data_IF_952447910404
#
_entry.id   IF_952447910404
#
_cell.length_a   1.000
_cell.length_b   1.000
_cell.length_c   1.000
_cell.angle_alpha   90.00
_cell.angle_beta   90.00
_cell.angle_gamma   90.00
#
_symmetry.space_group_name_H-M   'P 1'
#
loop_
_entity.id
_entity.type
_entity.pdbx_description
1 polymer ?
#
# COMPACT_ATOMS: atom_id res chain seq x y z
N UNK A 1 34.25 -53.22 9.82
CA UNK A 1 34.18 -51.82 9.04
C UNK A 1 33.16 -51.51 9.60
N UNK A 2 32.74 -50.08 10.40
CA UNK A 2 31.12 -49.13 10.86
C UNK A 2 31.40 -48.21 10.33
N UNK A 3 30.08 -47.97 9.33
CA UNK A 3 29.62 -46.59 8.28
C UNK A 3 29.02 -45.59 9.16
N UNK A 4 29.25 -45.11 9.89
CA UNK A 4 28.41 -44.08 10.73
C UNK A 4 27.50 -43.34 9.70
N UNK A 5 26.70 -43.27 9.17
CA UNK A 5 25.51 -41.99 8.36
C UNK A 5 24.87 -41.10 9.75
N UNK A 6 25.84 -39.69 9.40
CA UNK A 6 25.35 -38.57 10.51
C UNK A 6 24.43 -38.05 9.22
N UNK A 7 22.69 -38.45 9.45
CA UNK A 7 21.37 -37.94 9.09
C UNK A 7 21.71 -36.31 9.73
N UNK A 8 22.32 -35.03 8.98
CA UNK A 8 22.20 -33.52 9.19
C UNK A 8 20.54 -33.61 9.11
N UNK A 9 19.48 -33.29 9.96
CA UNK A 9 18.61 -33.09 10.08
C UNK A 9 18.58 -31.49 10.21
N UNK A 10 18.31 -30.95 9.20
CA UNK A 10 18.43 -29.24 8.85
C UNK A 10 16.89 -28.78 9.51
N UNK A 11 16.80 -28.07 10.36
CA UNK A 11 15.97 -27.93 11.08
C UNK A 11 14.97 -27.03 9.79
N UNK A 12 13.91 -27.34 9.61
CA UNK A 12 12.91 -26.95 8.43
C UNK A 12 12.26 -25.43 9.58
N UNK A 13 12.23 -24.37 9.18
CA UNK A 13 11.55 -23.30 9.95
C UNK A 13 10.18 -23.09 9.33
N UNK A 14 9.16 -23.78 9.79
CA UNK A 14 8.11 -23.70 9.15
C UNK A 14 7.64 -21.89 9.50
N UNK A 15 7.53 -21.10 8.33
CA UNK A 15 6.99 -19.91 8.43
C UNK A 15 5.50 -19.97 8.37
N UNK A 16 5.02 -19.74 9.20
CA UNK A 16 3.60 -20.05 9.08
C UNK A 16 2.79 -18.61 8.77
N UNK A 17 2.45 -18.80 7.61
CA UNK A 17 1.33 -17.81 7.07
C UNK A 17 1.01 -16.87 7.79
N UNK A 18 1.07 -15.04 7.54
CA UNK A 18 0.03 -14.38 8.57
C UNK A 18 -0.98 -14.16 7.74
N UNK A 19 -2.15 -14.30 8.28
CA UNK A 19 -3.20 -13.77 8.02
C UNK A 19 -4.14 -13.10 9.12
N UNK A 20 -4.72 -12.15 8.77
CA UNK A 20 -5.55 -11.07 9.93
C UNK A 20 -6.36 -10.70 9.04
N UNK A 21 -7.70 -10.52 9.59
CA UNK A 21 -9.27 -9.65 8.91
C UNK A 21 -9.54 -8.88 10.18
N UNK A 22 -9.69 -7.57 9.72
CA UNK A 22 -10.27 -6.74 10.30
C UNK A 22 -11.39 -6.04 9.87
N UNK A 23 -12.41 -6.80 10.38
CA UNK A 23 -14.08 -6.07 9.87
C UNK A 23 -14.10 -4.54 10.58
N UNK A 24 -13.63 -4.23 11.54
CA UNK A 24 -13.53 -2.72 11.92
C UNK A 24 -12.43 -2.57 12.99
N UNK A 25 -12.50 -1.06 13.18
CA UNK A 25 -11.09 -1.05 13.55
C UNK A 25 -11.62 -0.30 15.39
N UNK A 26 -10.70 -0.09 16.32
CA UNK A 26 -10.84 0.34 18.10
C UNK A 26 -9.36 1.07 17.96
N UNK A 27 -9.78 2.66 18.49
CA UNK A 27 -8.56 3.06 19.26
C UNK A 27 -7.40 1.96 19.79
N UNK A 28 -8.06 1.29 20.39
CA UNK A 28 -6.99 0.33 21.54
C UNK A 28 -6.61 -0.99 20.63
N UNK A 29 -6.65 -1.15 19.35
CA UNK A 29 -6.32 -1.69 18.05
C UNK A 29 -4.92 -2.58 18.39
N UNK A 30 -4.43 -3.51 19.29
CA UNK A 30 -3.20 -3.72 19.41
C UNK A 30 -2.19 -4.52 18.34
N UNK A 31 -2.87 -4.45 17.60
CA UNK A 31 -2.37 -4.86 15.88
C UNK A 31 -2.03 -3.67 15.30
N UNK A 32 -2.73 -2.40 15.61
CA UNK A 32 -1.99 -1.35 14.17
C UNK A 32 -1.48 -0.41 14.97
N UNK A 33 -1.04 0.25 14.35
CA UNK A 33 0.23 1.46 15.32
C UNK A 33 -0.69 2.85 14.13
N UNK A 34 -1.04 3.47 14.58
CA UNK A 34 -1.67 4.96 13.69
C UNK A 34 -0.77 5.81 14.10
N UNK A 35 0.00 7.11 13.02
CA UNK A 35 0.62 7.90 13.32
C UNK A 35 -0.20 9.30 12.82
N UNK A 36 -0.71 9.96 13.23
CA UNK A 36 -1.36 10.94 13.13
C UNK A 36 -2.90 10.56 12.43
N UNK A 37 -3.26 9.78 12.67
CA UNK A 37 -4.42 8.87 12.40
C UNK A 37 -5.15 7.94 13.34
N UNK A 38 -6.50 7.88 13.29
CA UNK A 38 -6.89 6.92 14.44
C UNK A 38 -8.61 5.87 14.64
N UNK A 39 -8.83 5.67 14.83
CA UNK A 39 -10.29 4.78 15.18
C UNK A 39 -11.11 5.43 15.46
N UNK A 40 -12.54 5.84 14.58
CA UNK A 40 -13.35 6.97 15.33
C UNK A 40 -14.47 5.79 15.77
N UNK A 41 -15.69 6.92 16.15
CA UNK A 41 -16.59 6.11 16.53
C UNK A 41 -17.29 5.14 15.69
N UNK A 42 -17.34 5.37 14.37
CA UNK A 42 -18.04 4.64 13.38
C UNK A 42 -16.84 3.57 13.34
N UNK A 43 -16.11 2.98 14.38
CA UNK A 43 -14.91 1.55 13.84
C UNK A 43 -14.01 2.01 12.57
N UNK A 44 -14.06 2.79 11.85
CA UNK A 44 -13.36 2.73 10.69
C UNK A 44 -11.77 4.25 10.90
N UNK A 45 -10.69 3.30 10.42
CA UNK A 45 -9.71 4.50 10.20
C UNK A 45 -9.48 5.87 9.61
N UNK A 46 -9.42 6.68 10.09
CA UNK A 46 -9.30 7.94 10.06
C UNK A 46 -8.09 8.28 9.74
N UNK A 47 -7.45 8.81 8.52
CA UNK A 47 -6.00 8.90 8.03
C UNK A 47 -5.64 10.39 7.97
N UNK A 48 -6.75 10.62 7.42
CA UNK A 48 -6.65 12.34 7.48
C UNK A 48 -7.58 13.06 9.22
N UNK A 49 -7.44 14.36 9.37
CA UNK A 49 -7.50 14.86 10.70
C UNK A 49 -9.33 15.26 10.03
N UNK A 50 -9.95 15.69 10.97
CA UNK A 50 -11.06 16.26 10.93
C UNK A 50 -11.28 17.34 10.47
N UNK A 51 -9.97 18.32 10.41
CA UNK A 51 -10.15 19.67 10.18
C UNK A 51 -9.32 19.59 8.62
N UNK A 52 -9.84 20.71 8.02
CA UNK A 52 -8.87 20.73 6.61
C UNK A 52 -7.73 21.59 6.85
N UNK A 53 -6.92 20.90 7.55
CA UNK A 53 -5.56 21.17 7.33
C UNK A 53 -4.58 20.97 6.26
N UNK A 54 -4.06 21.45 5.44
CA UNK A 54 -3.08 21.94 4.40
C UNK A 54 -1.72 20.79 4.75
N UNK A 55 -1.80 19.75 4.18
CA UNK A 55 -0.30 18.84 4.34
C UNK A 55 -0.57 18.04 5.64
N UNK A 56 -1.68 17.57 5.30
CA UNK A 56 -2.03 16.27 6.93
C UNK A 56 -1.81 14.87 6.29
N UNK A 57 -0.98 14.53 6.90
CA UNK A 57 -0.73 12.70 6.39
C UNK A 57 -0.86 11.96 7.77
N UNK A 58 -1.54 11.39 7.67
CA UNK A 58 -2.08 10.14 8.16
C UNK A 58 -1.43 8.14 7.87
N UNK A 59 -1.24 7.72 8.89
CA UNK A 59 -0.66 6.73 8.48
C UNK A 59 -1.26 5.39 9.63
N UNK A 60 -2.10 4.33 8.97
CA UNK A 60 -2.35 2.66 10.04
C UNK A 60 -1.15 1.84 9.45
N UNK A 61 -0.54 1.22 10.36
CA UNK A 61 0.39 0.11 10.00
C UNK A 61 0.17 -1.01 11.08
N UNK A 62 0.08 -2.03 10.72
CA UNK A 62 -0.19 -3.60 11.31
C UNK A 62 1.57 -3.36 11.66
N UNK A 63 1.76 -3.90 12.92
CA UNK A 63 2.96 -3.54 13.19
C UNK A 63 3.93 -4.82 13.25
N UNK A 64 2.96 -6.22 13.33
CA UNK A 64 3.81 -7.22 13.06
C UNK A 64 4.70 -7.42 11.78
N UNK A 65 6.21 -7.47 11.90
CA UNK A 65 6.76 -7.79 10.63
C UNK A 65 6.55 -9.06 9.96
N UNK A 66 6.20 -8.57 8.44
CA UNK A 66 6.04 -10.00 8.01
C UNK A 66 7.18 -10.54 6.99
N UNK A 67 7.52 -11.18 6.91
CA UNK A 67 8.83 -11.87 6.37
C UNK A 67 7.68 -12.59 4.34
N UNK A 68 8.53 -11.55 3.96
CA UNK A 68 7.89 -11.02 2.89
C UNK A 68 9.12 -11.83 1.67
N UNK A 69 10.44 -11.06 2.18
CA UNK A 69 11.60 -11.84 1.46
C UNK A 69 12.28 -12.67 2.24
N UNK A 70 12.42 -13.94 0.97
CA UNK A 70 13.84 -14.37 1.47
C UNK A 70 15.11 -14.20 0.78
N UNK A 71 16.01 -14.09 1.39
CA UNK A 71 17.50 -13.92 1.24
C UNK A 71 18.66 -14.63 0.32
N UNK A 72 17.80 -15.69 1.18
CA UNK A 72 18.87 -17.34 0.26
C UNK A 72 18.39 -17.96 -0.77
N UNK A 73 16.39 -18.14 -1.30
CA UNK A 73 15.99 -18.18 -2.16
C UNK A 73 15.90 -17.06 -3.65
N UNK A 74 16.30 -15.67 -2.77
CA UNK A 74 16.26 -14.60 -3.37
C UNK A 74 15.01 -14.28 -3.83
N UNK A 75 13.52 -14.86 -3.37
CA UNK A 75 12.05 -15.10 -3.52
C UNK A 75 11.43 -13.80 -2.42
N UNK A 76 10.55 -13.24 -3.13
CA UNK A 76 9.29 -12.52 -2.53
C UNK A 76 8.33 -13.77 -2.65
N UNK A 77 7.41 -13.77 -0.88
CA UNK A 77 6.49 -14.54 -0.95
C UNK A 77 5.23 -13.97 -1.42
N UNK A 78 4.45 -14.65 -2.07
CA UNK A 78 3.07 -14.84 -2.19
C UNK A 78 2.39 -13.82 -1.07
N UNK A 79 1.30 -12.98 -1.46
CA UNK A 79 0.43 -11.99 -0.53
C UNK A 79 -0.43 -11.35 -1.64
N UNK A 80 -1.81 -11.90 -0.40
CA UNK A 80 -3.28 -11.26 -1.02
C UNK A 80 -3.57 -10.45 0.54
N UNK A 81 -4.14 -9.07 -0.22
CA UNK A 81 -4.68 -8.31 0.70
C UNK A 81 -5.98 -7.58 -0.13
N UNK A 82 -6.86 -7.28 0.47
CA UNK A 82 -8.72 -6.71 0.63
C UNK A 82 -8.81 -5.61 1.30
N UNK A 83 -9.02 -3.95 0.84
CA UNK A 83 -9.48 -3.56 2.22
C UNK A 83 -10.24 -2.57 0.99
N UNK A 84 -11.52 -2.06 2.04
CA UNK A 84 -12.57 -0.51 1.42
C UNK A 84 -12.10 0.33 2.06
N UNK A 85 -12.39 1.47 1.77
CA UNK A 85 -11.46 3.14 1.84
C UNK A 85 -12.75 4.04 0.93
N UNK A 86 -12.65 4.87 1.80
CA UNK A 86 -13.82 6.01 1.05
C UNK A 86 -12.55 7.37 1.21
N UNK A 87 -13.19 7.69 0.21
CA UNK A 87 -11.99 9.79 -0.10
C UNK A 87 -13.58 10.57 -0.36
N UNK A 88 -13.95 11.64 0.44
CA UNK A 88 -14.95 12.58 0.70
C UNK A 88 -14.43 13.81 0.32
N UNK A 89 -14.39 14.46 -0.69
CA UNK A 89 -14.11 15.87 -0.67
C UNK A 89 -15.14 16.94 0.30
N UNK A 90 -16.16 16.51 0.79
CA UNK A 90 -17.08 17.02 1.00
C UNK A 90 -17.74 18.31 0.40
N UNK A 91 -18.48 17.78 -0.95
CA UNK A 91 -18.29 18.44 -2.10
C UNK A 91 -17.39 19.74 -2.23
N UNK A 92 -16.27 19.36 -2.11
CA UNK A 92 -15.18 20.55 -2.64
C UNK A 92 -14.78 19.94 -3.92
N UNK A 93 -14.73 20.91 -4.74
CA UNK A 93 -13.65 20.80 -6.15
C UNK A 93 -12.48 20.87 -5.93
N UNK A 94 -11.50 21.49 -5.14
CA UNK A 94 -10.65 20.98 -5.18
C UNK A 94 -9.81 20.33 -3.77
N UNK A 95 -9.16 19.26 -3.93
CA UNK A 95 -9.42 18.05 -3.33
C UNK A 95 -8.13 17.57 -3.57
N UNK A 96 -7.28 17.08 -2.81
CA UNK A 96 -6.13 16.29 -3.16
C UNK A 96 -5.82 15.30 -1.77
N UNK A 97 -4.59 14.58 -1.89
CA UNK A 97 -3.40 13.81 -2.35
C UNK A 97 -4.36 12.50 -3.08
N UNK A 98 -4.57 11.94 -2.21
CA UNK A 98 -5.30 10.18 -1.82
C UNK A 98 -4.91 9.48 -1.04
N UNK A 99 -4.51 8.30 -1.24
CA UNK A 99 -4.63 7.10 -0.55
C UNK A 99 -3.91 5.63 -1.07
N UNK A 100 -2.60 5.52 -0.33
CA UNK A 100 -1.68 4.48 -0.05
C UNK A 100 -1.94 3.00 0.50
N UNK A 101 -1.94 2.12 0.06
CA UNK A 101 -1.76 0.81 0.64
C UNK A 101 -0.18 0.73 0.12
N UNK A 102 0.62 0.39 1.08
CA UNK A 102 1.99 0.27 1.33
C UNK A 102 2.95 -1.11 2.07
N UNK A 103 3.82 -1.40 1.72
CA UNK A 103 4.58 -2.44 2.17
C UNK A 103 5.81 -1.73 2.43
N UNK A 104 6.12 -1.44 4.02
CA UNK A 104 7.74 -0.71 4.41
C UNK A 104 8.60 -1.66 4.96
N UNK A 105 9.99 -1.21 5.06
CA UNK A 105 10.22 -1.98 5.83
C UNK A 105 10.11 -1.42 7.48
N UNK A 106 10.24 -2.90 8.68
CA UNK A 106 10.08 -2.12 10.06
C UNK A 106 10.53 -1.26 10.33
N UNK A 107 9.55 -0.35 11.06
CA UNK A 107 9.77 0.80 11.53
C UNK A 107 10.09 2.08 10.39
N UNK A 108 9.97 1.69 9.33
CA UNK A 108 9.16 3.16 8.91
C UNK A 108 8.79 4.44 9.12
N UNK A 109 8.90 5.06 9.33
CA UNK A 109 8.02 6.21 9.26
C UNK A 109 7.54 7.60 8.42
N UNK A 110 6.33 8.38 8.94
CA UNK A 110 6.19 9.72 7.99
C UNK A 110 7.58 10.50 8.34
N UNK A 111 7.84 10.73 6.96
CA UNK A 111 8.59 11.82 6.70
C UNK A 111 7.80 13.25 7.09
N UNK A 112 8.34 14.34 8.50
CA UNK A 112 7.65 15.39 8.54
C UNK A 112 7.35 16.07 7.65
N UNK A 113 8.69 16.29 6.63
CA UNK A 113 8.60 17.86 5.69
C UNK A 113 7.65 16.72 4.58
N UNK A 114 7.12 15.82 4.44
CA UNK A 114 6.53 15.41 3.33
C UNK A 114 5.45 16.32 2.57
N UNK A 115 5.46 16.36 1.29
CA UNK A 115 4.14 16.91 0.43
C UNK A 115 2.98 15.94 0.18
N UNK A 116 2.18 16.30 -0.49
CA UNK A 116 0.98 15.73 -0.64
C UNK A 116 1.24 15.24 -1.93
N UNK A 117 1.98 15.27 -2.29
CA UNK A 117 2.66 14.41 -3.86
C UNK A 117 3.17 13.03 -3.14
N UNK A 118 3.76 12.79 -1.85
CA UNK A 118 4.68 11.79 -1.34
C UNK A 118 3.73 11.02 -0.93
N UNK A 119 2.38 10.89 -0.72
CA UNK A 119 1.45 10.22 0.17
C UNK A 119 1.89 9.70 1.49
N UNK A 120 2.92 10.45 2.33
CA UNK A 120 3.48 10.16 3.41
C UNK A 120 4.47 9.17 2.96
N UNK A 121 4.75 8.86 2.04
CA UNK A 121 5.83 7.10 1.77
C UNK A 121 7.15 7.64 1.56
N UNK A 122 7.91 8.93 1.22
CA UNK A 122 8.71 8.80 0.25
C UNK A 122 9.54 10.26 1.30
N UNK A 123 10.25 10.05 1.39
CA UNK A 123 11.39 11.19 1.67
C UNK A 123 12.38 11.62 1.03
N UNK A 124 12.20 12.48 0.45
CA UNK A 124 13.39 13.37 -0.88
C UNK A 124 14.49 13.90 -0.58
N UNK A 125 14.88 13.91 1.48
CA UNK A 125 16.16 14.26 1.41
C UNK A 125 17.27 12.41 1.74
N UNK A 126 16.51 11.11 1.43
CA UNK A 126 16.84 9.98 1.21
C UNK A 126 17.18 9.68 -0.04
N UNK A 127 18.18 8.96 -0.36
CA UNK A 127 18.62 8.61 -1.94
C UNK A 127 17.31 7.25 -1.93
N UNK A 128 17.13 6.87 -3.45
CA UNK A 128 16.36 5.48 -3.89
C UNK A 128 16.65 4.18 -3.26
N UNK A 129 17.53 3.95 -2.84
CA UNK A 129 17.68 2.55 -1.96
C UNK A 129 17.37 2.63 -0.39
N UNK A 130 17.31 4.07 -0.33
CA UNK A 130 17.17 4.39 1.33
C UNK A 130 15.52 4.68 1.20
N UNK A 131 15.37 4.95 0.49
CA UNK A 131 13.56 5.17 0.08
C UNK A 131 12.64 4.03 0.10
N UNK A 132 13.01 2.35 0.55
CA UNK A 132 12.50 1.48 0.37
C UNK A 132 10.80 1.71 0.68
N UNK A 133 9.90 0.85 -0.20
CA UNK A 133 8.65 0.59 0.16
C UNK A 133 8.06 0.21 -1.41
N UNK A 134 7.08 -0.63 -0.94
CA UNK A 134 6.31 -0.83 -2.41
C UNK A 134 5.01 -0.17 -2.30
N UNK A 135 4.31 0.50 -2.80
CA UNK A 135 2.66 0.90 -2.91
C UNK A 135 2.03 0.53 -4.05
N UNK A 136 0.61 0.90 -3.54
CA UNK A 136 -0.41 0.90 -4.51
C UNK A 136 -0.88 2.34 -4.18
N UNK A 137 -1.11 3.21 -5.31
CA UNK A 137 -1.81 4.51 -5.06
C UNK A 137 -3.17 4.70 -5.26
N UNK A 138 -3.62 5.40 -4.91
CA UNK A 138 -5.24 6.13 -5.53
C UNK A 138 -4.85 7.69 -5.15
N UNK A 139 -4.16 8.20 -6.60
CA UNK A 139 -3.97 9.57 -6.79
C UNK A 139 -5.32 10.07 -7.03
N UNK A 140 -5.69 11.20 -6.52
CA UNK A 140 -6.85 11.84 -7.16
C UNK A 140 -6.86 13.55 -7.46
N UNK A 141 -4.86 13.29 -7.59
CA UNK A 141 -4.42 14.91 -7.88
C UNK A 141 -3.22 14.09 -8.50
N UNK A 142 -3.00 15.35 -9.58
CA UNK A 142 -2.15 14.99 -10.69
C UNK A 142 -0.75 16.44 -10.34
N UNK A 143 0.36 15.55 -9.95
CA UNK A 143 1.24 16.76 -9.61
C UNK A 143 2.50 16.93 -11.23
N UNK A 144 2.11 17.83 -11.81
CA UNK A 144 2.89 18.12 -12.98
C UNK A 144 4.31 17.64 -12.68
N UNK A 145 4.66 16.81 -13.95
CA UNK A 145 6.28 15.84 -14.58
C UNK A 145 6.14 14.72 -13.20
N UNK A 146 5.32 14.55 -12.82
CA UNK A 146 5.27 12.93 -11.16
C UNK A 146 3.94 12.02 -12.13
N UNK A 147 3.05 12.71 -12.14
CA UNK A 147 2.23 12.02 -12.63
C UNK A 147 1.37 12.24 -13.53
N UNK A 148 0.43 10.95 -14.29
CA UNK A 148 -0.45 10.97 -15.14
C UNK A 148 -1.20 12.15 -15.20
N UNK A 149 -1.84 12.97 -16.34
CA UNK A 149 -2.80 14.24 -16.12
C UNK A 149 -4.09 13.95 -15.34
N UNK A 150 -4.63 12.94 -14.45
CA UNK A 150 -6.05 12.73 -14.56
C UNK A 150 -5.83 11.91 -13.00
N UNK A 151 -6.56 11.68 -12.50
CA UNK A 151 -6.78 10.48 -11.49
C UNK A 151 -6.40 9.20 -11.50
N UNK A 152 -5.52 8.51 -11.26
CA UNK A 152 -4.69 7.63 -11.58
C UNK A 152 -4.49 5.95 -9.99
N UNK A 153 -4.48 5.63 -10.64
CA UNK A 153 -4.09 3.98 -9.62
C UNK A 153 -2.89 3.29 -10.02
N UNK A 154 -1.85 3.78 -9.58
CA UNK A 154 -0.46 3.59 -9.73
C UNK A 154 0.21 2.44 -8.54
N UNK A 155 1.33 1.43 -9.30
CA UNK A 155 2.25 1.02 -8.39
C UNK A 155 3.65 1.44 -8.63
N UNK A 156 3.52 1.75 -7.63
CA UNK A 156 5.19 2.25 -6.57
C UNK A 156 6.31 1.68 -6.26
N UNK A 157 7.28 1.63 -6.58
CA UNK A 157 8.98 1.02 -6.37
C UNK A 157 9.50 1.81 -6.15
N UNK A 158 9.85 2.09 -4.58
CA UNK A 158 11.26 3.17 -4.17
C UNK A 158 11.41 4.36 -4.72
N UNK A 159 9.96 4.76 -5.71
CA UNK A 159 10.31 6.20 -6.18
C UNK A 159 7.97 6.66 -6.32
N UNK A 160 7.97 7.82 -5.95
CA UNK A 160 6.49 8.22 -6.12
C UNK A 160 6.08 8.67 -7.50
N UNK A 161 7.54 7.98 -8.70
CA UNK A 161 6.48 7.82 -10.08
C UNK A 161 6.57 6.50 -10.34
N UNK A 162 5.12 6.03 -10.50
CA UNK A 162 4.66 4.91 -10.64
C UNK A 162 5.48 4.12 -12.16
N UNK A 163 5.77 3.18 -11.52
CA UNK A 163 6.30 1.90 -12.61
C UNK A 163 5.09 1.48 -14.02
N UNK A 164 4.27 1.57 -13.15
CA UNK A 164 2.60 1.06 -14.21
C UNK A 164 1.45 2.02 -13.38
N UNK A 165 0.22 2.39 -14.12
CA UNK A 165 -0.25 2.99 -13.79
C UNK A 165 -1.95 2.99 -14.54
N UNK A 166 -3.00 2.96 -14.11
CA UNK A 166 -4.36 3.67 -15.66
C UNK A 166 -5.17 4.77 -14.48
N UNK A 167 -5.70 5.07 -15.22
CA UNK A 167 -6.75 6.26 -15.21
C UNK A 167 -7.58 5.59 -14.05
N UNK A 168 -8.04 6.21 -13.47
CA UNK A 168 -9.44 5.61 -12.19
C UNK A 168 -10.19 6.55 -12.47
N UNK A 169 -11.54 5.97 -12.62
CA UNK A 169 -12.83 6.15 -12.63
C UNK A 169 -13.61 6.89 -11.56
N UNK A 170 -12.34 7.97 -10.92
CA UNK A 170 -12.90 7.91 -9.08
C UNK A 170 -13.68 9.56 -9.00
N UNK A 171 -13.82 10.14 -10.11
CA UNK A 171 -14.75 11.62 -9.74
C UNK A 171 -15.93 11.52 -8.93
N UNK A 172 -17.01 10.90 -9.17
CA UNK A 172 -18.40 10.79 -8.51
C UNK A 172 -18.07 10.58 -7.10
N UNK A 173 -16.94 8.83 -6.88
CA UNK A 173 -17.16 8.32 -6.33
C UNK A 173 -16.26 9.07 -4.74
N UNK A 174 -15.48 10.02 -5.15
CA UNK A 174 -15.00 11.00 -4.25
C UNK A 174 -15.93 12.18 -3.62
N UNK A 175 -16.37 12.51 -4.53
CA UNK A 175 -17.24 13.82 -4.17
C UNK A 175 -18.53 13.18 -3.36
N UNK A 176 -19.07 11.96 -3.51
CA UNK A 176 -20.25 11.63 -2.77
C UNK A 176 -19.56 11.30 -1.98
N UNK A 177 -18.24 10.84 -1.52
CA UNK A 177 -17.90 10.04 -0.53
C UNK A 177 -18.18 8.56 -0.21
N UNK A 178 -18.50 8.07 -2.12
CA UNK A 178 -18.68 6.72 -2.01
C UNK A 178 -17.39 5.38 -1.87
N UNK A 179 -17.91 4.45 -1.08
CA UNK A 179 -17.21 3.43 -0.97
C UNK A 179 -16.51 2.88 -2.09
N UNK A 180 -14.78 2.82 -2.27
CA UNK A 180 -14.25 2.00 -2.66
C UNK A 180 -13.56 0.59 -2.13
N UNK A 181 -13.08 -0.25 -3.11
CA UNK A 181 -12.47 -1.52 -2.77
C UNK A 181 -11.56 -1.66 -3.66
N UNK A 182 -10.40 -2.32 -2.80
CA UNK A 182 -8.97 -2.41 -3.54
C UNK A 182 -8.47 -4.41 -3.19
N UNK A 183 -8.22 -4.71 -4.31
CA UNK A 183 -7.95 -6.31 -3.97
C UNK A 183 -6.11 -6.29 -4.74
N UNK A 184 -5.28 -6.30 -3.91
CA UNK A 184 -4.00 -6.68 -4.18
C UNK A 184 -3.54 -8.15 -4.26
N UNK A 185 -3.18 -8.34 -5.51
CA UNK A 185 -2.41 -9.98 -5.10
C UNK A 185 -0.89 -10.10 -5.70
N UNK A 186 -0.18 -10.47 -5.18
CA UNK A 186 1.19 -11.10 -5.82
C UNK A 186 1.42 -12.12 -5.91
N UNK A 187 1.64 -13.15 -7.12
CA UNK A 187 2.45 -14.54 -6.95
C UNK A 187 3.85 -14.78 -7.31
N UNK A 188 4.58 -14.88 -6.53
CA UNK A 188 5.86 -15.27 -6.46
C UNK A 188 5.81 -16.44 -7.54
N UNK A 189 5.10 -17.18 -8.14
CA UNK A 189 5.80 -18.24 -9.36
C UNK A 189 5.55 -17.38 -10.67
N UNK A 190 4.51 -16.67 -11.09
CA UNK A 190 4.36 -15.64 -11.98
C UNK A 190 5.36 -14.52 -12.13
N UNK A 191 5.48 -14.01 -10.84
CA UNK A 191 5.98 -12.77 -10.47
C UNK A 191 5.28 -12.06 -10.53
N UNK A 192 4.00 -11.97 -11.20
CA UNK A 192 2.78 -10.81 -11.40
C UNK A 192 2.14 -10.16 -10.22
N UNK A 193 2.21 -9.03 -9.98
CA UNK A 193 1.36 -8.63 -8.94
C UNK A 193 0.24 -7.81 -10.01
N UNK A 194 -1.04 -7.72 -9.37
CA UNK A 194 -2.49 -8.30 -10.25
C UNK A 194 -3.42 -6.89 -8.71
N UNK A 195 -3.42 -5.69 -9.12
CA UNK A 195 -4.43 -4.30 -8.34
C UNK A 195 -5.71 -4.55 -9.10
N UNK A 196 -7.09 -5.27 -8.33
CA UNK A 196 -8.16 -4.88 -8.99
C UNK A 196 -8.98 -3.99 -8.03
N UNK A 197 -9.68 -2.97 -8.43
CA UNK A 197 -9.91 -1.57 -7.58
C UNK A 197 -11.73 -1.38 -8.34
N UNK A 198 -12.47 -0.73 -7.31
CA UNK A 198 -13.73 0.17 -8.04
C UNK A 198 -13.18 1.12 -8.76
N UNK A 199 -14.31 1.57 -9.67
CA UNK A 199 -14.37 2.71 -10.73
C UNK A 199 -15.91 3.21 -10.49
N UNK A 200 -16.26 4.05 -11.66
CA UNK A 200 -17.14 4.71 -11.69
C UNK A 200 -17.67 5.15 -12.81
N UNK A 201 -18.30 4.27 -13.38
CA UNK A 201 -18.70 4.72 -14.97
C UNK A 201 -20.56 4.69 -15.66
N UNK A 202 -20.80 6.06 -15.90
CA UNK A 202 -22.20 5.62 -16.20
C UNK A 202 -23.43 5.44 -15.23
N UNK A 203 -22.89 6.18 -13.74
CA UNK A 203 -23.64 5.85 -12.45
C UNK A 203 -23.60 4.19 -12.16
N UNK A 204 -22.77 4.16 -12.27
CA UNK A 204 -22.37 1.96 -11.94
C UNK A 204 -20.98 2.14 -11.52
N UNK A 205 -20.62 1.34 -10.64
CA UNK A 205 -19.69 0.74 -9.87
C UNK A 205 -19.53 -0.54 -11.53
N UNK A 206 -17.90 -0.16 -11.37
CA UNK A 206 -17.30 -1.40 -12.31
C UNK A 206 -15.78 -1.34 -11.70
N UNK A 207 -15.23 -3.20 -12.24
CA UNK A 207 -14.41 -3.31 -11.79
C UNK A 207 -12.79 -2.55 -13.27
N UNK A 208 -12.04 -2.15 -12.31
CA UNK A 208 -10.93 -1.46 -12.75
C UNK A 208 -9.40 -2.47 -12.92
N UNK A 209 -8.88 -2.35 -13.40
CA UNK A 209 -7.39 -3.21 -12.58
C UNK A 209 -6.13 -2.71 -13.80
N UNK A 210 -5.12 -2.75 -12.86
CA UNK A 210 -3.58 -3.03 -13.19
C UNK A 210 -2.83 -4.26 -13.05
N UNK A 211 -2.04 -4.62 -14.34
CA UNK A 211 -1.07 -5.59 -13.80
C UNK A 211 0.32 -5.39 -13.84
N UNK A 212 1.07 -5.56 -13.26
CA UNK A 212 2.33 -5.77 -13.07
C UNK A 212 3.64 -6.54 -13.49
N UNK A 213 4.17 -6.84 -14.10
CA UNK A 213 4.85 -8.21 -13.87
C UNK A 213 6.65 -7.85 -13.59
N UNK A 214 6.62 -8.00 -12.14
CA UNK A 214 7.94 -7.81 -11.64
C UNK A 214 9.19 -8.41 -12.22
N UNK A 215 9.60 -7.97 -13.19
CA UNK A 215 10.97 -8.79 -14.22
C UNK A 215 12.47 -8.28 -12.90
N UNK A 216 13.06 -9.38 -13.01
CA UNK A 216 14.32 -9.17 -12.06
C UNK A 216 14.73 -8.43 -11.06
N UNK A 217 15.73 -9.49 -10.59
CA UNK A 217 15.92 -8.77 -8.86
C UNK A 217 14.96 -8.43 -7.61
N UNK A 218 15.53 -9.23 -6.98
CA UNK A 218 14.50 -9.37 -5.77
C UNK A 218 14.49 -7.66 -5.41
N UNK A 219 13.29 -7.17 -4.51
CA UNK A 219 13.01 -5.85 -4.30
C UNK A 219 14.19 -4.93 -3.79
N UNK A 220 15.19 -4.07 -4.52
CA UNK A 220 16.02 -3.62 -3.97
C UNK A 220 15.28 -2.81 -2.48
N UNK A 221 14.67 -2.83 -1.87
CA UNK A 221 14.11 -2.27 -0.84
C UNK A 221 13.72 -3.39 0.18
N UNK A 222 14.17 -4.53 -0.02
CA UNK A 222 14.53 -5.40 1.06
C UNK A 222 15.84 -5.94 1.31
N UNK A 223 16.51 -4.97 1.27
CA UNK A 223 17.99 -5.21 1.45
C UNK A 223 18.53 -4.96 3.04
#
# INVERSE_FOLDING_TARGET
MITNFFSVLTPFTFTSAISFNFPSFSSLEPNISFENAYANEDKVIQITGSKLTPWYHGRATYFRPMHLWDKGSKNLTDFATHFSFVIDSQNLSNYADGVAFFLAPNGSKIYRASNGSDLGLYNPALNSTENSFFAVEFDIWSNYQLDPPREHVGIDINSIISVANVSWLSNITIMEGNLNEAWINYNSSSQNLSVIFTGFKNNVTVNQSVLYCWFEKGPTWMG
#
